data_IF_937384526407
#
_entry.id   IF_937384526407
#
_cell.length_a   1.000
_cell.length_b   1.000
_cell.length_c   1.000
_cell.angle_alpha   90.00
_cell.angle_beta   90.00
_cell.angle_gamma   90.00
#
_symmetry.space_group_name_H-M   'P 1'
#
loop_
_entity.id
_entity.type
_entity.pdbx_description
1 polymer ?
#
# COMPACT_ATOMS: atom_id res chain seq x y z
N UNK A 1 0.01 -26.56 -51.54
CA UNK A 1 0.27 -25.64 -50.39
C UNK A 1 -0.49 -24.89 -50.10
N UNK A 2 -1.55 -24.68 -50.87
CA UNK A 2 -2.65 -23.63 -50.03
C UNK A 2 -3.06 -23.89 -49.38
N UNK A 3 -3.39 -25.59 -49.12
CA UNK A 3 -4.85 -25.83 -47.20
C UNK A 3 -4.04 -25.67 -46.68
N UNK A 4 -2.11 -26.39 -46.93
CA UNK A 4 -1.65 -25.84 -45.33
C UNK A 4 -1.26 -25.02 -44.53
N UNK A 5 -1.63 -23.52 -45.74
CA UNK A 5 -1.53 -22.12 -45.04
C UNK A 5 -3.09 -21.75 -44.60
N UNK A 6 -4.24 -22.29 -44.84
CA UNK A 6 -5.38 -22.03 -43.93
C UNK A 6 -5.24 -22.01 -42.48
N UNK A 7 -4.63 -23.98 -42.35
CA UNK A 7 -4.82 -24.12 -41.25
C UNK A 7 -4.06 -23.50 -39.97
N UNK A 8 -2.74 -22.67 -40.62
CA UNK A 8 -1.68 -22.15 -40.15
C UNK A 8 -2.17 -20.45 -39.68
N UNK A 9 -2.88 -19.89 -40.80
CA UNK A 9 -3.54 -18.74 -40.20
C UNK A 9 -4.73 -19.18 -39.34
N UNK A 10 -5.55 -20.07 -39.48
CA UNK A 10 -6.35 -20.30 -38.24
C UNK A 10 -6.16 -20.73 -36.80
N UNK A 11 -4.91 -21.62 -37.09
CA UNK A 11 -4.28 -21.75 -35.82
C UNK A 11 -3.83 -20.42 -35.12
N UNK A 12 -3.19 -19.77 -36.17
CA UNK A 12 -2.70 -18.28 -35.44
C UNK A 12 -3.86 -17.27 -34.80
N UNK A 13 -5.09 -17.71 -35.15
CA UNK A 13 -5.93 -16.32 -34.49
C UNK A 13 -6.53 -17.07 -33.59
N UNK A 14 -6.28 -18.48 -33.65
CA UNK A 14 -6.96 -19.46 -32.11
C UNK A 14 -6.10 -19.07 -31.08
N UNK A 15 -5.01 -18.99 -31.13
CA UNK A 15 -3.95 -18.65 -30.46
C UNK A 15 -3.90 -16.87 -29.94
N UNK A 16 -4.28 -16.39 -30.54
CA UNK A 16 -4.20 -14.88 -30.49
C UNK A 16 -6.04 -14.41 -29.86
N UNK A 17 -6.58 -15.30 -30.08
CA UNK A 17 -8.00 -15.05 -29.50
C UNK A 17 -7.42 -15.60 -27.81
N UNK A 18 -6.96 -16.21 -27.63
CA UNK A 18 -6.78 -17.56 -26.46
C UNK A 18 -5.67 -16.10 -25.64
N UNK A 19 -4.92 -15.49 -26.32
CA UNK A 19 -3.74 -14.76 -25.73
C UNK A 19 -4.48 -13.69 -25.21
N UNK A 20 -5.53 -13.38 -25.60
CA UNK A 20 -6.44 -11.76 -25.31
C UNK A 20 -7.37 -12.43 -24.25
N UNK A 21 -7.91 -13.69 -23.73
CA UNK A 21 -8.60 -13.81 -22.93
C UNK A 21 -7.88 -13.78 -21.82
N UNK A 22 -6.65 -13.19 -21.61
CA UNK A 22 -5.70 -13.09 -20.61
C UNK A 22 -5.76 -11.81 -20.39
N UNK A 23 -6.23 -10.54 -21.23
CA UNK A 23 -6.42 -9.32 -20.43
C UNK A 23 -6.39 -9.43 -19.14
N UNK A 24 -4.95 -8.87 -18.66
CA UNK A 24 -4.96 -8.11 -17.87
C UNK A 24 -6.23 -7.55 -17.03
N UNK A 25 -7.34 -7.90 -16.12
CA UNK A 25 -8.02 -7.25 -15.19
C UNK A 25 -7.58 -5.57 -14.72
N UNK A 26 -7.65 -4.41 -15.31
CA UNK A 26 -7.10 -3.58 -15.42
C UNK A 26 -7.19 -3.47 -13.80
N UNK A 27 -6.35 -3.11 -13.75
CA UNK A 27 -6.06 -2.60 -11.87
C UNK A 27 -6.75 -1.33 -11.74
N UNK A 28 -7.74 -1.49 -10.79
CA UNK A 28 -8.64 -0.16 -10.44
C UNK A 28 -8.05 0.37 -9.78
N UNK A 29 -7.17 0.11 -8.38
CA UNK A 29 -6.38 0.77 -8.07
C UNK A 29 -5.62 2.07 -8.54
N UNK A 30 -5.79 3.52 -7.49
CA UNK A 30 -4.99 4.56 -7.92
C UNK A 30 -3.76 4.89 -6.87
N UNK A 31 -2.70 5.48 -7.37
CA UNK A 31 -1.41 5.63 -7.17
C UNK A 31 -1.91 7.51 -6.22
N UNK A 32 -1.50 7.84 -5.20
CA UNK A 32 -2.11 9.01 -4.77
C UNK A 32 -0.75 9.32 -3.63
N UNK A 33 -0.14 10.32 -4.62
CA UNK A 33 1.21 11.12 -3.50
C UNK A 33 1.16 11.94 -2.52
N UNK A 34 1.34 11.85 -1.52
CA UNK A 34 1.17 12.37 -0.14
C UNK A 34 2.78 12.98 0.51
N UNK A 35 2.76 14.50 0.93
CA UNK A 35 3.84 14.80 1.22
C UNK A 35 4.00 14.31 3.33
N UNK A 36 4.49 14.85 4.10
CA UNK A 36 4.22 14.23 5.10
C UNK A 36 4.18 15.73 5.48
N UNK A 37 3.04 15.64 7.16
CA UNK A 37 2.70 16.66 7.60
C UNK A 37 3.22 17.01 8.39
N UNK A 38 4.24 16.25 8.89
CA UNK A 38 5.65 17.11 10.41
C UNK A 38 6.79 16.11 10.42
N UNK A 39 7.50 16.13 11.04
CA UNK A 39 8.51 15.52 11.55
C UNK A 39 8.42 15.50 13.40
N UNK A 40 8.54 13.99 13.67
CA UNK A 40 8.27 13.48 14.68
C UNK A 40 9.29 13.46 16.00
N UNK A 41 10.45 13.37 14.92
CA UNK A 41 11.57 12.89 15.81
C UNK A 41 12.77 13.15 14.82
N UNK A 42 14.28 13.66 15.34
CA UNK A 42 15.38 13.64 14.55
C UNK A 42 16.64 13.59 15.63
N UNK A 43 17.64 13.11 14.72
CA UNK A 43 19.02 12.96 15.45
C UNK A 43 19.74 13.21 14.90
N UNK A 44 20.85 14.21 15.53
CA UNK A 44 22.04 14.62 14.52
C UNK A 44 21.48 16.18 13.94
N UNK A 45 20.56 16.96 14.73
CA UNK A 45 19.78 17.70 13.63
C UNK A 45 20.75 18.90 13.18
N UNK A 46 21.91 19.68 13.83
CA UNK A 46 22.96 19.97 13.26
C UNK A 46 23.48 19.71 11.86
N UNK A 47 23.63 18.54 11.64
CA UNK A 47 23.88 17.89 10.51
C UNK A 47 22.94 18.05 9.85
N UNK A 48 21.70 18.76 9.41
CA UNK A 48 20.42 18.29 8.93
C UNK A 48 20.46 20.42 8.45
N UNK A 49 19.70 20.48 7.11
CA UNK A 49 19.30 21.65 6.90
C UNK A 49 18.17 21.34 5.56
N UNK A 50 17.18 22.23 6.34
CA UNK A 50 15.99 23.14 5.12
C UNK A 50 14.82 21.63 5.35
N UNK A 51 15.03 20.61 6.63
CA UNK A 51 14.15 19.70 6.89
C UNK A 51 12.48 19.92 6.51
N UNK A 52 12.18 21.19 6.78
CA UNK A 52 10.72 21.81 6.33
C UNK A 52 10.17 21.86 4.90
N UNK A 53 11.80 21.87 3.83
CA UNK A 53 11.19 21.93 2.68
C UNK A 53 10.45 20.18 2.27
N UNK A 54 10.84 19.09 3.14
CA UNK A 54 10.20 18.28 2.96
C UNK A 54 8.38 17.98 2.91
N UNK A 55 7.93 19.19 3.64
CA UNK A 55 6.73 19.15 3.37
C UNK A 55 5.71 19.94 2.72
N UNK A 56 6.57 20.10 1.46
CA UNK A 56 6.37 20.71 0.02
C UNK A 56 5.53 19.56 -0.58
N UNK A 57 4.47 20.03 -1.31
CA UNK A 57 4.09 19.08 -2.24
C UNK A 57 4.88 19.54 -3.77
N UNK A 58 5.37 18.40 -4.07
CA UNK A 58 6.16 18.17 -5.27
C UNK A 58 5.39 17.64 -6.26
N UNK A 59 5.87 17.48 -7.37
CA UNK A 59 5.83 16.81 -8.52
C UNK A 59 6.62 15.25 -8.75
N UNK A 60 7.15 14.77 -7.87
CA UNK A 60 8.32 13.85 -7.71
C UNK A 60 9.48 14.15 -9.35
N UNK A 61 9.92 14.90 -9.22
CA UNK A 61 11.03 15.22 -10.69
C UNK A 61 12.33 15.54 -10.28
N UNK A 62 13.42 15.24 -10.00
CA UNK A 62 14.35 15.78 -9.02
C UNK A 62 14.74 17.35 -10.43
N UNK A 63 15.72 18.21 -10.09
CA UNK A 63 15.81 19.06 -10.50
C UNK A 63 17.65 19.18 -10.38
N UNK A 64 17.94 20.14 -11.52
CA UNK A 64 19.67 20.89 -10.99
C UNK A 64 19.63 21.66 -10.39
N UNK A 65 18.51 22.62 -10.20
CA UNK A 65 18.93 23.58 -9.29
C UNK A 65 19.04 23.45 -7.91
N UNK A 66 18.88 22.76 -7.39
CA UNK A 66 18.87 22.26 -5.15
C UNK A 66 18.07 23.50 -4.82
N UNK A 67 17.19 24.08 -5.21
CA UNK A 67 16.22 25.03 -4.73
C UNK A 67 15.10 24.13 -3.55
N UNK A 68 15.14 24.40 -2.45
CA UNK A 68 14.39 23.65 -1.79
C UNK A 68 14.49 22.32 -0.94
N UNK A 69 16.24 22.22 -0.94
CA UNK A 69 16.27 20.55 -0.47
C UNK A 69 16.14 20.65 1.24
N UNK A 70 16.27 19.58 1.64
CA UNK A 70 16.86 18.52 2.85
C UNK A 70 17.99 18.52 2.55
N UNK A 71 18.58 19.16 2.84
CA UNK A 71 20.54 18.25 3.19
C UNK A 71 20.63 17.96 4.13
N UNK A 72 21.36 16.19 4.02
CA UNK A 72 21.46 15.90 5.26
C UNK A 72 23.03 15.42 5.21
N UNK A 73 24.12 15.73 6.14
CA UNK A 73 25.38 15.54 6.07
C UNK A 73 26.11 14.30 7.25
N UNK A 74 26.23 13.32 7.27
CA UNK A 74 27.30 12.34 7.97
C UNK A 74 28.40 13.51 8.25
N UNK A 75 29.40 12.76 9.30
CA UNK A 75 30.82 12.99 9.84
C UNK A 75 31.12 12.38 11.05
N UNK A 76 32.46 11.82 10.86
CA UNK A 76 33.00 11.16 11.71
C UNK A 76 31.78 10.47 12.89
N UNK A 77 31.66 9.48 11.87
CA UNK A 77 30.48 8.71 12.63
C UNK A 77 28.98 8.72 13.37
N UNK A 78 28.76 10.39 13.13
CA UNK A 78 27.51 11.08 13.26
C UNK A 78 26.55 11.13 12.12
N UNK A 79 26.04 10.12 12.36
CA UNK A 79 24.95 9.91 10.69
C UNK A 79 23.41 10.74 11.23
N UNK A 80 22.93 11.45 10.84
CA UNK A 80 21.15 12.04 10.36
C UNK A 80 20.08 10.98 10.47
N UNK A 81 19.18 11.22 11.55
CA UNK A 81 17.76 10.45 11.28
C UNK A 81 16.69 11.64 11.12
N UNK A 82 15.49 10.88 10.99
CA UNK A 82 14.39 11.77 10.69
C UNK A 82 13.40 10.59 11.18
N UNK A 83 12.30 11.24 11.75
CA UNK A 83 10.90 9.58 11.42
C UNK A 83 9.66 11.44 11.19
N UNK A 84 9.68 10.97 10.23
CA UNK A 84 8.53 11.49 9.67
C UNK A 84 6.65 10.80 9.71
N UNK A 85 5.48 12.20 9.75
CA UNK A 85 4.36 11.58 9.93
C UNK A 85 3.52 12.15 8.88
N UNK A 86 2.72 10.94 8.14
CA UNK A 86 1.99 11.37 6.85
C UNK A 86 0.41 11.77 7.51
N UNK A 87 0.04 11.38 8.83
CA UNK A 87 -0.93 12.10 9.35
C UNK A 87 -1.97 10.77 9.48
N UNK A 88 -2.17 10.07 8.74
CA UNK A 88 -2.96 8.97 8.46
C UNK A 88 -2.13 7.72 8.35
N UNK A 89 -3.26 6.32 8.09
CA UNK A 89 -2.46 5.20 7.86
C UNK A 89 -3.08 4.74 6.40
N UNK A 90 -1.51 4.39 5.64
CA UNK A 90 -1.38 4.56 4.05
C UNK A 90 -1.36 3.09 4.31
N UNK A 91 -2.00 2.13 2.78
CA UNK A 91 -1.37 1.02 2.42
C UNK A 91 -0.55 1.66 1.23
N UNK A 92 1.24 0.92 1.18
CA UNK A 92 1.79 1.35 0.11
C UNK A 92 3.07 1.50 0.43
N UNK A 93 3.99 2.64 -0.13
CA UNK A 93 5.44 2.76 0.31
C UNK A 93 5.51 4.12 0.13
N UNK A 94 6.76 4.26 0.07
CA UNK A 94 7.10 5.43 -0.44
C UNK A 94 8.28 5.63 -1.15
N UNK A 95 8.24 7.08 -1.90
CA UNK A 95 9.25 7.55 -2.84
C UNK A 95 9.71 8.65 -2.61
N UNK A 96 11.35 8.59 -2.95
CA UNK A 96 11.77 9.56 -2.52
C UNK A 96 12.80 10.00 -3.59
N UNK A 97 12.99 11.78 -3.74
CA UNK A 97 13.42 12.46 -5.11
C UNK A 97 14.56 12.84 -4.41
N UNK A 98 15.50 12.36 -5.32
CA UNK A 98 17.00 13.34 -5.04
C UNK A 98 17.45 14.10 -5.52
N UNK A 99 18.42 15.57 -4.73
CA UNK A 99 18.59 16.15 -5.63
C UNK A 99 19.99 16.48 -5.88
N UNK A 100 20.49 16.95 -6.84
CA UNK A 100 21.86 17.21 -6.75
C UNK A 100 22.84 17.24 -5.88
N UNK A 101 24.16 16.60 -5.52
CA UNK A 101 24.66 16.91 -4.22
C UNK A 101 25.68 17.40 -5.07
N UNK A 102 26.87 17.75 -4.26
CA UNK A 102 28.44 18.01 -4.79
C UNK A 102 29.26 16.67 -5.36
N UNK A 103 28.85 15.89 -4.82
CA UNK A 103 29.52 14.57 -5.08
C UNK A 103 28.17 13.10 -5.90
N UNK A 104 28.64 12.91 -7.25
CA UNK A 104 27.70 12.40 -8.21
C UNK A 104 27.93 10.87 -7.35
N UNK A 105 27.70 10.60 -6.04
CA UNK A 105 27.97 9.04 -5.33
C UNK A 105 26.28 8.52 -5.02
N UNK A 106 25.71 7.70 -5.37
CA UNK A 106 24.87 7.00 -5.01
C UNK A 106 25.04 6.98 -3.22
N UNK A 107 24.23 7.58 -2.26
CA UNK A 107 23.95 6.96 -1.11
C UNK A 107 22.68 5.90 -0.54
N UNK A 108 23.63 5.28 0.77
CA UNK A 108 22.90 4.62 1.16
C UNK A 108 21.77 4.58 2.12
N UNK A 109 20.72 4.71 2.19
CA UNK A 109 20.06 4.73 3.72
C UNK A 109 18.91 3.59 4.20
N UNK A 110 18.74 3.84 5.64
CA UNK A 110 18.16 2.63 5.81
C UNK A 110 16.55 3.35 6.13
N UNK A 111 14.95 2.98 5.73
CA UNK A 111 13.62 3.06 5.78
C UNK A 111 13.04 2.18 7.06
N UNK A 112 11.97 2.43 7.84
CA UNK A 112 11.53 2.15 8.36
C UNK A 112 10.20 2.23 8.63
N UNK A 113 9.26 1.37 8.65
CA UNK A 113 7.49 1.70 8.02
C UNK A 113 7.49 1.60 9.86
N UNK A 114 5.74 2.28 9.90
CA UNK A 114 5.52 2.06 11.45
C UNK A 114 3.45 2.60 11.26
N UNK A 115 2.99 1.85 11.88
CA UNK A 115 1.44 2.09 12.07
C UNK A 115 1.74 3.17 13.21
N UNK A 116 2.77 3.11 14.03
CA UNK A 116 3.05 4.12 15.58
C UNK A 116 4.74 4.19 15.47
N UNK A 117 4.61 5.60 16.02
CA UNK A 117 6.15 5.62 16.50
C UNK A 117 6.82 4.65 16.93
N UNK A 118 6.42 4.00 17.55
CA UNK A 118 7.23 2.99 18.55
C UNK A 118 7.40 1.83 17.84
N UNK A 119 6.83 1.70 16.98
CA UNK A 119 6.66 0.22 15.62
C UNK A 119 8.13 0.85 15.02
N UNK A 120 7.89 2.16 14.11
CA UNK A 120 9.34 3.01 13.21
C UNK A 120 10.41 2.91 14.33
N UNK A 121 10.58 2.95 15.49
CA UNK A 121 11.29 3.52 16.30
C UNK A 121 12.41 1.99 16.51
N UNK A 122 11.13 0.84 16.86
CA UNK A 122 11.67 -0.63 17.09
C UNK A 122 13.26 -0.65 16.25
N UNK A 123 13.94 -2.38 16.64
CA UNK A 123 14.96 -2.81 16.11
C UNK A 123 13.70 -3.74 15.45
N UNK A 124 14.42 -4.29 14.48
CA UNK A 124 13.97 -5.41 14.02
C UNK A 124 14.77 -6.41 14.89
N UNK A 125 13.71 -7.57 15.72
CA UNK A 125 14.42 -8.72 16.34
C UNK A 125 14.81 -8.13 17.08
N UNK A 126 14.68 -6.72 17.52
CA UNK A 126 15.52 -6.35 19.36
C UNK A 126 14.19 -7.09 20.14
N UNK A 127 14.78 -6.77 21.51
CA UNK A 127 14.51 -7.12 22.57
C UNK A 127 12.39 -7.05 22.63
N UNK A 128 12.42 -5.64 22.23
CA UNK A 128 11.84 -5.20 22.36
C UNK A 128 10.68 -4.76 20.81
N UNK A 129 11.17 -5.66 20.18
CA UNK A 129 11.15 -4.94 18.78
C UNK A 129 10.16 -5.68 18.18
N UNK A 130 9.46 -4.70 17.08
CA UNK A 130 8.57 -5.91 16.09
C UNK A 130 9.39 -6.96 15.04
N UNK A 131 8.88 -7.80 14.77
CA UNK A 131 9.46 -9.00 13.83
C UNK A 131 9.56 -8.26 11.86
N UNK A 132 10.26 -8.32 11.08
CA UNK A 132 9.74 -8.45 9.55
C UNK A 132 9.17 -9.76 8.86
N UNK A 133 8.81 -10.91 9.77
CA UNK A 133 7.70 -11.46 9.49
C UNK A 133 6.62 -11.07 9.19
N UNK A 134 6.27 -11.71 8.17
CA UNK A 134 4.70 -11.58 7.42
C UNK A 134 4.44 -9.76 7.64
N UNK A 135 5.36 -8.74 7.86
CA UNK A 135 5.60 -7.32 7.58
C UNK A 135 6.64 -6.38 7.02
N UNK A 136 7.11 -7.23 5.82
CA UNK A 136 8.19 -6.69 5.29
C UNK A 136 8.25 -5.00 5.74
N UNK A 137 8.85 -4.52 6.91
CA UNK A 137 8.95 -3.22 7.09
C UNK A 137 10.29 -2.18 7.22
N UNK A 138 11.36 -2.58 6.86
CA UNK A 138 12.60 -2.50 7.63
C UNK A 138 13.47 -2.87 6.17
N UNK A 139 14.14 -1.69 5.57
CA UNK A 139 14.54 -1.91 4.50
C UNK A 139 16.32 -0.93 4.12
N UNK A 140 17.51 -1.51 3.91
CA UNK A 140 18.35 -0.64 3.27
C UNK A 140 18.19 -1.05 1.74
N UNK A 141 18.51 0.83 1.52
CA UNK A 141 18.45 1.10 0.03
C UNK A 141 19.31 1.81 -0.40
N UNK A 142 20.36 1.80 -1.70
CA UNK A 142 20.87 2.81 -2.04
C UNK A 142 19.86 3.95 -3.11
N UNK A 143 19.82 5.37 -2.39
CA UNK A 143 19.72 6.19 -3.76
C UNK A 143 20.39 6.64 -4.79
N UNK A 144 19.72 7.02 -5.98
CA UNK A 144 20.53 7.56 -6.96
C UNK A 144 21.15 9.22 -6.48
N UNK A 145 22.30 9.44 -6.70
CA UNK A 145 22.53 11.00 -6.96
C UNK A 145 21.46 11.96 -7.00
N UNK A 146 21.19 12.12 -8.19
CA UNK A 146 20.20 12.51 -9.05
C UNK A 146 18.78 11.14 -9.32
N UNK A 147 17.98 11.36 -8.87
CA UNK A 147 16.78 10.86 -9.44
C UNK A 147 15.87 10.40 -8.40
N UNK A 148 14.96 9.56 -8.69
CA UNK A 148 13.62 8.84 -7.81
C UNK A 148 14.33 7.35 -7.43
N UNK A 149 13.66 6.97 -6.30
CA UNK A 149 13.83 5.60 -5.62
C UNK A 149 12.62 5.00 -4.57
N UNK A 150 12.08 4.28 -5.48
CA UNK A 150 10.60 3.98 -4.42
C UNK A 150 11.11 2.46 -3.79
N UNK A 151 10.49 2.52 -2.24
CA UNK A 151 10.59 1.05 -1.40
C UNK A 151 9.38 1.17 -0.83
N UNK A 152 9.30 0.02 -0.20
CA UNK A 152 7.74 -0.60 0.52
C UNK A 152 6.42 -0.79 -0.52
N UNK A 153 5.70 -2.14 0.51
CA UNK A 153 4.34 -2.00 0.22
C UNK A 153 3.96 -2.86 1.24
N UNK A 154 3.54 -2.25 2.19
CA UNK A 154 2.96 -1.88 4.05
C UNK A 154 1.87 -1.11 4.34
N UNK A 155 1.42 -1.32 5.27
CA UNK A 155 0.36 -0.08 5.94
C UNK A 155 1.31 0.40 7.18
N UNK A 156 0.99 1.46 6.79
CA UNK A 156 2.02 2.58 7.98
C UNK A 156 1.14 3.73 8.03
N UNK A 157 1.75 4.87 8.53
CA UNK A 157 1.72 6.05 8.91
C UNK A 157 2.66 6.71 8.88
N UNK A 158 4.01 6.06 9.53
CA UNK A 158 5.16 7.24 10.19
C UNK A 158 6.22 6.00 9.32
N UNK A 159 7.20 7.20 8.53
CA UNK A 159 8.68 6.67 8.27
C UNK A 159 9.46 7.16 8.48
N UNK A 160 10.53 6.55 9.32
CA UNK A 160 11.84 6.42 9.29
C UNK A 160 12.99 6.48 8.91
N UNK A 161 13.51 7.91 8.77
CA UNK A 161 14.95 7.69 7.22
C UNK A 161 16.32 7.62 8.04
N UNK A 162 16.85 6.49 8.09
CA UNK A 162 18.30 6.54 8.84
C UNK A 162 19.38 6.59 7.46
N UNK A 163 20.35 8.10 7.41
CA UNK A 163 21.37 7.71 6.84
C UNK A 163 22.50 6.68 7.38
N UNK A 164 23.26 6.15 6.34
CA UNK A 164 23.74 4.87 6.41
C UNK A 164 25.23 5.37 6.30
N UNK A 165 25.94 6.19 4.80
CA UNK A 165 26.91 6.34 4.80
C UNK A 165 27.58 7.07 5.85
N UNK A 166 28.99 7.43 6.18
CA UNK A 166 29.49 7.96 6.74
C UNK A 166 30.63 9.13 5.96
N UNK A 167 30.99 10.04 5.89
CA UNK A 167 31.09 11.46 5.81
C UNK A 167 30.96 11.55 4.13
N UNK A 168 29.76 11.85 4.06
CA UNK A 168 28.29 11.94 3.10
C UNK A 168 27.42 12.77 3.15
N UNK A 169 27.20 13.30 1.81
CA UNK A 169 25.79 14.84 1.61
C UNK A 169 24.66 13.63 0.76
N UNK A 170 24.10 14.08 1.45
CA UNK A 170 22.70 13.69 1.00
C UNK A 170 21.81 14.82 0.75
N UNK A 171 21.13 14.51 -0.75
CA UNK A 171 19.94 16.10 -1.26
C UNK A 171 19.00 15.42 -0.89
N UNK A 172 17.61 15.89 -0.55
CA UNK A 172 16.46 14.76 -0.91
C UNK A 172 15.83 16.36 -0.97
N UNK A 173 15.04 16.52 -2.39
CA UNK A 173 13.73 17.07 -2.82
C UNK A 173 12.52 16.80 -1.96
N UNK A 174 12.03 15.49 -2.19
CA UNK A 174 10.70 15.06 -1.71
C UNK A 174 10.95 13.94 -1.36
N UNK A 175 10.51 13.54 0.11
CA UNK A 175 10.15 12.54 0.60
C UNK A 175 8.60 12.26 0.39
N UNK A 176 7.53 11.22 -0.01
CA UNK A 176 6.44 11.15 -0.30
C UNK A 176 5.59 10.02 -0.45
N UNK A 177 4.83 9.70 0.53
CA UNK A 177 4.19 8.20 0.79
C UNK A 177 3.39 8.15 -0.64
N UNK A 178 3.47 6.77 -0.86
CA UNK A 178 2.68 6.06 -2.43
C UNK A 178 1.37 5.90 -1.49
N UNK A 179 0.61 6.51 -1.66
CA UNK A 179 -0.98 5.44 -1.14
C UNK A 179 -1.39 4.81 -2.29
N UNK A 180 -1.74 3.76 -2.19
CA UNK A 180 -2.44 2.42 -3.42
C UNK A 180 -4.03 2.31 -2.57
N UNK A 181 -4.63 3.30 -2.93
CA UNK A 181 -6.79 2.48 -2.82
C UNK A 181 -7.47 2.28 -4.35
N UNK A 182 -8.03 1.89 -4.02
CA UNK A 182 -9.74 2.03 -4.94
C UNK A 182 -10.44 3.16 -4.97
N UNK A 183 -10.43 3.96 -6.27
CA UNK A 183 -10.88 5.79 -5.95
C UNK A 183 -12.24 5.17 -5.74
N UNK A 184 -12.95 4.80 -5.06
CA UNK A 184 -14.17 4.92 -4.49
C UNK A 184 -15.08 5.99 -3.44
N UNK A 185 -16.30 6.68 -3.98
CA UNK A 185 -17.08 7.09 -3.16
C UNK A 185 -17.90 6.27 -2.47
N UNK A 186 -17.86 6.91 -0.82
CA UNK A 186 -18.50 6.53 0.76
C UNK A 186 -19.58 6.87 -0.04
N UNK A 187 -20.70 5.62 0.13
CA UNK A 187 -22.43 5.89 -0.03
C UNK A 187 -23.11 6.02 0.86
N UNK A 188 -23.03 5.05 1.91
CA UNK A 188 -23.12 4.93 3.36
C UNK A 188 -22.23 6.53 4.32
N UNK A 189 -23.51 6.57 4.94
CA UNK A 189 -23.26 7.34 5.86
C UNK A 189 -23.61 7.38 7.61
N UNK A 190 -22.88 7.88 8.53
CA UNK A 190 -23.64 7.98 9.92
C UNK A 190 -23.01 8.98 10.76
N UNK A 191 -23.87 9.63 11.37
CA UNK A 191 -23.69 11.01 12.14
C UNK A 191 -24.80 10.92 13.55
N UNK A 192 -24.70 11.05 14.44
CA UNK A 192 -24.83 11.20 16.04
C UNK A 192 -24.28 12.05 16.83
N UNK A 193 -24.73 12.61 17.82
CA UNK A 193 -24.26 13.70 18.31
C UNK A 193 -23.00 12.95 19.63
N UNK A 194 -22.86 12.07 19.34
CA UNK A 194 -21.51 11.44 19.90
C UNK A 194 -20.42 11.47 19.07
N UNK A 195 -19.56 12.67 19.14
CA UNK A 195 -18.11 12.55 18.18
C UNK A 195 -17.14 11.11 18.35
N UNK A 196 -16.82 10.80 19.57
CA UNK A 196 -16.72 9.12 19.54
C UNK A 196 -16.94 8.32 18.47
N UNK A 197 -18.49 8.18 18.68
CA UNK A 197 -19.35 7.27 17.78
C UNK A 197 -18.48 7.92 16.40
N UNK A 198 -18.86 9.00 16.20
CA UNK A 198 -18.88 9.34 14.44
C UNK A 198 -17.23 9.01 13.71
N UNK A 199 -16.37 9.22 14.91
CA UNK A 199 -14.91 8.69 14.37
C UNK A 199 -14.36 7.03 14.34
N UNK A 200 -15.39 6.70 15.43
CA UNK A 200 -15.07 4.80 15.21
C UNK A 200 -15.52 4.88 13.79
N UNK A 201 -16.89 5.23 13.62
CA UNK A 201 -17.59 4.86 12.33
C UNK A 201 -16.72 5.25 11.31
N UNK A 202 -15.88 6.55 10.56
CA UNK A 202 -15.10 6.84 10.17
C UNK A 202 -13.83 5.78 9.42
N UNK A 203 -13.24 5.36 10.93
CA UNK A 203 -12.29 4.88 11.38
C UNK A 203 -12.39 3.80 10.54
N UNK A 204 -13.28 2.69 11.45
CA UNK A 204 -14.19 1.35 10.80
C UNK A 204 -14.36 1.15 8.79
N UNK A 205 -15.09 2.20 8.43
CA UNK A 205 -14.88 2.25 7.06
C UNK A 205 -13.46 2.64 6.13
N UNK A 206 -12.57 3.41 7.20
CA UNK A 206 -11.35 3.80 6.15
C UNK A 206 -10.43 2.39 6.43
N UNK A 207 -10.30 1.81 7.22
CA UNK A 207 -10.08 0.56 7.57
C UNK A 207 -10.18 -0.54 6.30
N UNK A 208 -11.45 -0.89 6.67
CA UNK A 208 -12.01 -1.76 5.18
C UNK A 208 -11.66 -1.02 3.87
N UNK A 209 -11.56 0.30 3.60
CA UNK A 209 -11.22 0.79 2.26
C UNK A 209 -9.71 0.33 2.25
N UNK A 210 -8.69 0.54 3.13
CA UNK A 210 -8.13 0.45 2.95
C UNK A 210 -7.33 -0.98 2.55
N UNK A 211 -8.14 -2.50 3.28
CA UNK A 211 -8.34 -3.39 2.80
C UNK A 211 -8.71 -4.04 1.56
N UNK A 212 -9.51 -3.28 0.84
CA UNK A 212 -9.64 -3.54 -0.67
C UNK A 212 -9.18 -2.97 -1.80
N UNK A 213 -7.82 -3.87 -1.66
CA UNK A 213 -6.52 -4.10 -2.38
C UNK A 213 -6.80 -4.96 -3.51
N UNK A 214 -5.67 -5.46 -4.26
CA UNK A 214 -6.16 -6.38 -5.21
C UNK A 214 -7.33 -7.16 -4.88
N UNK A 215 -7.62 -8.35 -3.90
CA UNK A 215 -8.03 -8.74 -3.35
C UNK A 215 -8.98 -8.17 -1.86
N UNK A 216 -10.08 -8.04 -1.32
CA UNK A 216 -10.04 -8.27 0.15
C UNK A 216 -9.37 -8.80 0.82
N UNK A 217 -8.32 -7.68 1.74
CA UNK A 217 -7.25 -8.27 2.33
C UNK A 217 -7.61 -8.50 4.33
N UNK A 218 -7.47 -8.94 4.77
CA UNK A 218 -7.32 -9.59 6.28
C UNK A 218 -6.54 -7.94 7.11
N UNK A 219 -5.93 -7.43 6.22
CA UNK A 219 -4.77 -6.17 6.81
C UNK A 219 -3.80 -5.62 5.82
N UNK A 220 -3.53 -4.37 5.59
CA UNK A 220 -2.34 -3.63 4.88
C UNK A 220 -1.26 -4.15 5.37
N UNK A 221 -0.91 -4.74 6.74
CA UNK A 221 1.05 -4.44 7.14
C UNK A 221 1.08 -5.83 6.92
N UNK A 222 -0.10 -7.06 7.64
CA UNK A 222 0.58 -8.26 7.67
C UNK A 222 0.05 -9.21 7.08
N UNK A 223 0.17 -10.37 6.78
CA UNK A 223 0.06 -11.34 5.98
C UNK A 223 -0.90 -10.89 4.48
N UNK A 224 -1.92 -9.89 4.88
CA UNK A 224 -2.34 -9.55 3.08
C UNK A 224 -3.03 -10.96 2.12
N UNK A 225 -3.78 -11.55 3.00
CA UNK A 225 -4.53 -12.98 2.11
C UNK A 225 -6.06 -12.35 2.31
N UNK A 226 -6.45 -13.31 1.73
CA UNK A 226 -7.65 -13.35 1.45
C UNK A 226 -8.42 -14.65 3.15
N UNK A 227 -8.16 -14.11 3.96
CA UNK A 227 -8.56 -14.80 5.50
C UNK A 227 -10.10 -14.79 5.49
N UNK A 228 -10.73 -15.74 5.08
CA UNK A 228 -12.50 -15.84 4.77
C UNK A 228 -12.96 -15.55 6.07
N UNK A 229 -12.51 -15.64 7.08
CA UNK A 229 -13.00 -15.88 8.94
C UNK A 229 -13.36 -14.22 8.76
N UNK A 230 -12.07 -13.11 8.49
CA UNK A 230 -11.90 -12.08 8.56
C UNK A 230 -12.62 -11.05 7.64
N UNK A 231 -13.18 -11.67 6.46
CA UNK A 231 -14.02 -11.17 5.64
C UNK A 231 -15.41 -10.55 6.14
N UNK A 232 -15.89 -11.35 6.71
CA UNK A 232 -17.32 -10.92 7.09
C UNK A 232 -17.87 -9.96 7.51
N UNK A 233 -17.08 -9.00 8.57
CA UNK A 233 -17.58 -8.03 8.78
C UNK A 233 -16.78 -6.74 8.04
N UNK A 234 -15.99 -7.19 7.10
CA UNK A 234 -15.61 -5.79 6.17
C UNK A 234 -16.08 -6.44 4.62
N UNK A 235 -17.37 -7.77 4.71
CA UNK A 235 -18.14 -7.39 3.57
C UNK A 235 -19.23 -6.58 3.86
N UNK A 236 -20.11 -6.77 5.58
CA UNK A 236 -20.81 -5.81 5.82
C UNK A 236 -20.47 -4.58 5.97
N UNK A 237 -19.40 -3.86 6.22
CA UNK A 237 -19.14 -2.55 5.89
C UNK A 237 -19.14 -2.54 4.60
N UNK A 238 -18.73 -3.10 3.66
CA UNK A 238 -18.65 -2.73 2.17
C UNK A 238 -19.99 -2.45 1.33
N UNK A 239 -21.00 -3.27 1.77
CA UNK A 239 -22.50 -3.13 1.94
C UNK A 239 -23.13 -2.35 2.05
N UNK A 240 -22.55 -1.48 3.89
CA UNK A 240 -23.25 0.04 3.95
C UNK A 240 -22.41 0.97 3.89
N UNK A 241 -21.23 0.99 3.20
CA UNK A 241 -20.74 2.24 2.80
C UNK A 241 -20.44 2.36 1.47
N UNK A 242 -19.96 1.33 0.80
CA UNK A 242 -19.66 1.22 -0.66
C UNK A 242 -20.54 0.86 -1.47
N UNK A 243 -21.30 -0.16 -1.14
CA UNK A 243 -22.28 -0.69 -1.98
C UNK A 243 -21.47 -1.95 -2.87
N UNK A 244 -22.35 -2.56 -4.15
CA UNK A 244 -21.39 -3.03 -4.66
C UNK A 244 -19.81 -2.88 -5.37
N UNK A 245 -19.20 -3.84 -4.70
CA UNK A 245 -17.42 -3.50 -5.35
C UNK A 245 -17.00 -5.16 -5.24
N UNK A 246 -16.73 -5.06 -7.00
CA UNK A 246 -15.60 -6.47 -7.51
C UNK A 246 -14.80 -6.98 -6.72
N UNK A 247 -14.44 -6.17 -6.04
CA UNK A 247 -13.47 -7.43 -5.02
C UNK A 247 -13.74 -8.28 -4.02
N UNK A 248 -15.17 -8.67 -3.70
CA UNK A 248 -15.67 -9.11 -2.53
C UNK A 248 -15.98 -10.22 -3.39
N UNK A 249 -16.43 -10.66 -4.45
CA UNK A 249 -16.99 -11.78 -5.36
C UNK A 249 -15.55 -12.21 -6.15
N UNK A 250 -14.43 -11.42 -6.28
CA UNK A 250 -13.02 -12.04 -6.75
C UNK A 250 -12.55 -12.15 -5.53
N UNK A 251 -12.35 -12.27 -4.34
CA UNK A 251 -11.51 -12.47 -3.24
C UNK A 251 -12.78 -14.01 -3.26
N UNK A 252 -13.97 -14.08 -3.05
CA UNK A 252 -14.54 -15.46 -2.89
C UNK A 252 -14.02 -16.45 -3.69
N UNK A 253 -13.79 -16.15 -5.13
CA UNK A 253 -14.02 -16.77 -6.26
C UNK A 253 -12.28 -17.28 -5.84
N UNK A 254 -11.25 -16.78 -5.66
CA UNK A 254 -10.01 -16.87 -5.14
C UNK A 254 -9.82 -17.76 -4.57
N UNK A 255 -10.52 -17.99 -3.31
CA UNK A 255 -9.95 -18.85 -2.35
C UNK A 255 -10.78 -19.66 -2.70
N UNK A 256 -12.14 -20.06 -3.28
CA UNK A 256 -12.45 -20.99 -3.54
C UNK A 256 -11.67 -22.13 -4.56
N UNK A 257 -11.27 -21.14 -5.75
CA UNK A 257 -10.44 -21.99 -6.91
C UNK A 257 -8.99 -22.58 -6.29
N UNK A 258 -8.44 -21.98 -5.09
CA UNK A 258 -7.22 -22.97 -4.22
C UNK A 258 -7.70 -23.63 -3.21
N UNK A 259 -9.12 -23.95 -2.96
CA UNK A 259 -9.14 -25.08 -2.10
C UNK A 259 -10.01 -26.12 -2.61
N UNK A 260 -9.12 -27.11 -3.20
CA UNK A 260 -9.59 -28.49 -3.09
C UNK A 260 -10.58 -28.85 -2.09
N UNK A 261 -11.86 -29.60 -2.49
CA UNK A 261 -12.43 -30.72 -1.66
C UNK A 261 -11.87 -31.89 -1.72
N UNK A 262 -11.68 -32.04 -0.48
CA UNK A 262 -12.50 -31.75 0.82
C UNK A 262 -11.79 -31.32 1.93
N UNK A 263 -10.87 -29.91 1.33
CA UNK A 263 -10.14 -29.12 2.73
C UNK A 263 -10.84 -27.76 3.08
N UNK A 264 -10.44 -27.48 3.86
CA UNK A 264 -11.48 -26.65 4.44
C UNK A 264 -10.73 -25.14 3.84
N UNK A 265 -11.35 -23.65 3.71
CA UNK A 265 -10.58 -22.60 3.58
C UNK A 265 -9.91 -22.05 4.39
N UNK A 266 -8.98 -21.51 3.92
CA UNK A 266 -7.62 -21.51 4.60
C UNK A 266 -7.23 -22.30 5.82
N UNK A 267 -7.78 -23.46 5.73
CA UNK A 267 -7.37 -25.04 6.72
C UNK A 267 -8.56 -25.13 7.91
N UNK A 268 -9.46 -24.03 7.91
CA UNK A 268 -10.48 -23.99 8.99
C UNK A 268 -11.90 -24.38 8.52
N UNK A 269 -12.69 -25.33 9.23
CA UNK A 269 -13.69 -25.73 9.18
C UNK A 269 -14.84 -24.69 9.32
N UNK A 270 -14.68 -23.70 10.17
CA UNK A 270 -15.20 -22.33 10.66
C UNK A 270 -15.22 -21.46 9.16
N UNK A 271 -14.08 -21.34 8.69
CA UNK A 271 -13.82 -20.41 7.45
C UNK A 271 -14.87 -20.47 6.22
N UNK A 272 -14.85 -22.41 5.85
CA UNK A 272 -15.80 -22.84 5.12
C UNK A 272 -17.63 -22.24 5.34
N UNK A 273 -17.71 -22.33 7.00
CA UNK A 273 -18.93 -22.00 6.69
C UNK A 273 -19.14 -20.49 6.99
N UNK A 274 -18.09 -19.28 7.10
CA UNK A 274 -18.36 -17.98 7.21
C UNK A 274 -18.37 -17.71 5.50
N UNK A 275 -17.66 -18.40 4.57
CA UNK A 275 -17.72 -18.60 2.87
C UNK A 275 -19.32 -18.48 2.27
N UNK A 276 -20.28 -19.33 3.10
CA UNK A 276 -21.09 -19.50 2.46
C UNK A 276 -22.37 -18.68 3.53
N UNK A 277 -21.91 -17.90 4.43
CA UNK A 277 -22.60 -16.67 5.30
C UNK A 277 -22.32 -15.50 3.82
N UNK A 278 -21.03 -15.11 3.59
CA UNK A 278 -20.63 -14.37 2.90
C UNK A 278 -21.36 -14.10 1.85
N UNK A 279 -21.48 -15.57 0.97
CA UNK A 279 -22.28 -15.47 -0.67
C UNK A 279 -23.94 -15.20 -0.23
N UNK A 280 -24.22 -15.90 1.02
CA UNK A 280 -25.47 -15.52 1.42
C UNK A 280 -26.44 -14.43 1.28
N UNK A 281 -25.01 -13.42 2.11
CA UNK A 281 -25.53 -11.59 2.49
C UNK A 281 -24.83 -11.34 1.14
N UNK A 282 -24.37 -11.41 0.14
CA UNK A 282 -23.89 -10.44 -0.90
C UNK A 282 -24.87 -11.14 -1.62
N UNK A 283 -25.63 -12.03 -1.95
CA UNK A 283 -26.75 -12.01 -2.31
C UNK A 283 -28.18 -11.47 -2.03
N UNK A 284 -28.05 -11.59 -1.28
CA UNK A 284 -29.42 -10.50 -0.39
C UNK A 284 -28.99 -9.08 -0.64
N UNK A 285 -28.06 -8.40 -0.62
CA UNK A 285 -27.56 -7.05 -0.49
C UNK A 285 -27.73 -6.66 -2.07
N UNK A 286 -27.27 -7.49 -2.88
CA UNK A 286 -26.94 -7.27 -4.20
C UNK A 286 -28.10 -8.01 -5.37
N UNK A 287 -28.77 -8.80 -5.45
CA UNK A 287 -29.23 -9.62 -6.14
C UNK A 287 -30.17 -8.95 -7.04
N UNK A 288 -31.09 -7.52 -6.08
CA UNK A 288 -31.83 -6.90 -6.97
C UNK A 288 -30.74 -5.41 -8.25
N UNK A 289 -29.74 -5.61 -7.92
CA UNK A 289 -29.21 -5.10 -8.95
C UNK A 289 -28.68 -6.06 -10.29
N UNK A 290 -28.36 -6.97 -9.95
CA UNK A 290 -28.39 -7.75 -11.17
C UNK A 290 -29.13 -8.39 -11.99
N UNK A 291 -30.60 -8.12 -11.42
CA UNK A 291 -31.43 -8.01 -12.54
C UNK A 291 -31.56 -6.89 -13.41
N UNK A 292 -31.25 -5.60 -12.56
CA UNK A 292 -31.41 -4.57 -13.67
C UNK A 292 -29.98 -4.13 -14.73
N UNK A 293 -29.20 -4.78 -14.31
CA UNK A 293 -28.42 -4.97 -15.64
C UNK A 293 -28.45 -6.21 -16.87
N UNK A 294 -29.55 -6.90 -16.20
CA UNK A 294 -29.62 -7.80 -17.43
C UNK A 294 -31.49 -7.64 -18.48
N UNK A 295 -31.78 -6.54 -18.02
CA UNK A 295 -33.07 -5.52 -18.66
C UNK A 295 -32.47 -4.51 -19.68
#
# INVERSE_FOLDING_TARGET
MQTKMKYILSLSLLVSCILNSYASQLDTRVREYLAPIRIVWQQNTDLMNGTENLFRKGNGQPDLVNAYMCVMRSENGRKPSILLDFGKEIQGGIQVVTGMPSSQVPRAIRVRFGESVSEAMCEINGRNGASNDHAIRDFEMKLPWLGVAEVGNSGFRFVRIDMLDDNAELHIKEVRAISVYRDISYKGSFISNDECLNKIWQTGAYTVHLNMQEFLWDGIKRDRLIWVGDMHPEVMTINSVFGYNEVVPKSLNAIKDVTALPNWMNGMSSYSIWWLLIQRDWFYYHNSSLKIRQA
#
